data_IF_855105960787
#
_entry.id   IF_855105960787
#
_cell.length_a   1.000
_cell.length_b   1.000
_cell.length_c   1.000
_cell.angle_alpha   90.00
_cell.angle_beta   90.00
_cell.angle_gamma   90.00
#
_symmetry.space_group_name_H-M   'P 1'
#
loop_
_entity.id
_entity.type
_entity.pdbx_description
1 polymer ?
#
# COMPACT_ATOMS: atom_id res chain seq x y z
N UNK A 1 10.92 1.85 18.24
CA UNK A 1 10.65 1.62 16.59
C UNK A 1 9.48 1.04 16.79
N UNK A 2 8.85 1.20 16.15
CA UNK A 2 7.38 0.96 15.59
C UNK A 2 7.42 -0.63 14.58
N UNK A 3 8.16 -1.68 15.48
CA UNK A 3 8.40 -2.74 14.72
C UNK A 3 7.47 -3.73 15.38
N UNK A 4 6.98 -4.61 14.31
CA UNK A 4 6.57 -6.07 14.64
C UNK A 4 7.00 -7.16 15.41
N UNK A 5 6.36 -7.67 15.86
CA UNK A 5 6.29 -8.69 17.43
C UNK A 5 5.39 -9.98 16.56
N UNK A 6 5.92 -11.11 17.10
CA UNK A 6 5.30 -12.77 16.31
C UNK A 6 3.35 -12.22 16.79
N UNK A 7 3.50 -11.65 17.92
CA UNK A 7 2.54 -11.38 18.68
C UNK A 7 1.25 -11.13 17.94
N UNK A 8 2.14 -9.41 18.22
CA UNK A 8 1.47 -8.24 16.91
C UNK A 8 0.86 -8.72 15.50
N UNK A 9 1.80 -9.32 14.58
CA UNK A 9 1.50 -9.62 13.60
C UNK A 9 0.51 -10.38 13.67
N UNK A 10 0.60 -11.69 14.80
CA UNK A 10 -1.03 -12.80 14.26
C UNK A 10 -2.33 -11.76 14.52
N UNK A 11 -2.28 -10.81 15.57
CA UNK A 11 -2.87 -10.01 16.30
C UNK A 11 -3.34 -9.07 14.83
N UNK A 12 -2.62 -8.78 13.88
CA UNK A 12 -2.77 -7.83 12.49
C UNK A 12 -3.65 -8.60 11.67
N UNK A 13 -3.21 -10.03 11.72
CA UNK A 13 -3.87 -10.47 10.43
C UNK A 13 -4.85 -11.36 11.04
N UNK A 14 -5.43 -11.66 12.63
CA UNK A 14 -6.57 -11.66 12.57
C UNK A 14 -7.67 -10.89 12.70
N UNK A 15 -7.19 -9.03 12.55
CA UNK A 15 -8.29 -7.90 12.54
C UNK A 15 -8.80 -7.60 11.08
N UNK A 16 -7.23 -8.02 10.31
CA UNK A 16 -7.67 -8.31 8.55
C UNK A 16 -8.56 -9.38 7.94
N UNK A 17 -8.44 -10.44 9.14
CA UNK A 17 -8.96 -11.99 8.50
C UNK A 17 -8.29 -12.23 7.38
N UNK A 18 -6.97 -12.10 7.03
CA UNK A 18 -5.81 -13.42 5.96
C UNK A 18 -4.61 -12.50 6.22
N UNK A 19 -3.65 -13.09 5.95
CA UNK A 19 -2.58 -12.85 6.12
C UNK A 19 -1.79 -12.12 5.21
N UNK A 20 -0.76 -11.69 5.63
CA UNK A 20 -0.27 -10.10 5.17
C UNK A 20 1.03 -10.64 4.77
N UNK A 21 1.93 -10.21 3.15
CA UNK A 21 2.54 -10.22 2.79
C UNK A 21 4.26 -10.31 3.70
N UNK A 22 4.75 -11.81 3.22
CA UNK A 22 6.10 -11.59 4.37
C UNK A 22 7.39 -10.91 3.84
N UNK A 23 7.11 -9.91 2.74
CA UNK A 23 8.63 -9.20 2.31
C UNK A 23 8.07 -7.60 3.49
N UNK A 24 6.51 -7.35 3.19
CA UNK A 24 6.23 -6.37 4.01
C UNK A 24 6.57 -6.79 5.74
N UNK A 25 5.88 -7.71 5.25
CA UNK A 25 6.56 -8.16 7.37
C UNK A 25 7.77 -7.59 8.15
N UNK A 26 8.76 -8.40 6.77
CA UNK A 26 10.10 -8.43 7.12
C UNK A 26 10.75 -6.82 7.39
N UNK A 27 10.03 -6.07 5.90
CA UNK A 27 10.39 -4.37 5.69
C UNK A 27 10.51 -3.32 7.15
N UNK A 28 8.54 -4.00 7.77
CA UNK A 28 8.15 -3.43 8.86
C UNK A 28 9.59 -3.71 10.13
N UNK A 29 9.41 -5.15 10.47
CA UNK A 29 9.84 -5.87 11.27
C UNK A 29 11.72 -4.75 11.07
N UNK A 30 12.05 -4.90 10.01
CA UNK A 30 13.51 -4.22 9.85
C UNK A 30 13.59 -2.63 9.55
N UNK A 31 12.97 -2.18 9.41
CA UNK A 31 12.72 -0.62 9.46
C UNK A 31 11.60 0.32 9.97
N UNK A 32 10.65 -0.73 10.36
CA UNK A 32 9.37 -0.07 11.75
C UNK A 32 8.79 1.46 10.16
N UNK A 33 8.33 1.95 10.80
CA UNK A 33 7.69 3.39 10.54
C UNK A 33 8.66 4.25 9.34
N UNK A 34 9.07 4.29 8.26
CA UNK A 34 9.41 4.92 7.61
C UNK A 34 9.46 6.54 7.72
N UNK A 35 10.07 6.96 7.54
CA UNK A 35 10.54 8.80 7.54
C UNK A 35 11.01 8.86 5.71
N UNK A 36 10.68 9.31 5.14
CA UNK A 36 11.19 9.36 3.45
C UNK A 36 10.59 10.50 2.94
N UNK A 37 11.85 11.59 2.61
CA UNK A 37 11.27 12.68 1.86
C UNK A 37 10.83 12.92 0.66
N UNK A 38 10.79 11.78 -0.28
CA UNK A 38 10.33 11.61 -1.44
C UNK A 38 9.79 10.08 -2.02
N UNK A 39 9.68 8.66 -1.06
CA UNK A 39 9.48 7.62 -1.05
C UNK A 39 7.43 6.82 -0.48
N UNK A 40 6.77 6.77 -1.19
CA UNK A 40 5.69 6.38 -0.32
C UNK A 40 6.15 5.90 0.42
N UNK A 41 4.74 6.26 1.24
CA UNK A 41 4.89 6.03 3.01
C UNK A 41 4.19 4.87 3.14
N UNK A 42 5.06 3.86 3.02
CA UNK A 42 4.67 2.15 3.80
C UNK A 42 3.86 2.17 4.73
N UNK A 43 2.48 2.56 5.06
CA UNK A 43 1.67 1.96 6.19
C UNK A 43 2.18 1.19 7.15
N UNK A 44 2.12 1.02 8.28
CA UNK A 44 2.73 0.38 9.65
C UNK A 44 1.57 0.07 10.36
N UNK A 45 1.27 -1.34 10.72
CA UNK A 45 -0.46 -1.78 12.17
C UNK A 45 0.26 -1.07 12.87
N UNK A 46 1.77 -0.99 12.98
CA UNK A 46 2.33 -0.59 14.58
C UNK A 46 2.46 0.39 14.91
N UNK A 47 2.52 1.59 14.15
CA UNK A 47 2.59 2.92 13.66
C UNK A 47 1.51 4.17 14.61
N UNK A 48 2.39 4.47 15.81
CA UNK A 48 1.55 5.50 17.00
C UNK A 48 0.59 6.77 15.69
N UNK A 49 0.92 6.53 14.86
CA UNK A 49 0.12 8.04 13.88
C UNK A 49 -0.57 7.55 13.06
N UNK A 50 -1.79 7.75 13.42
CA UNK A 50 -3.34 7.48 12.63
C UNK A 50 -2.96 7.59 11.26
N UNK A 51 -2.24 8.67 10.89
CA UNK A 51 -1.90 8.94 9.06
C UNK A 51 -1.17 7.69 8.64
N UNK A 52 -0.21 7.28 9.68
CA UNK A 52 0.91 5.90 8.91
C UNK A 52 0.30 4.57 9.20
N UNK A 53 -0.89 4.57 10.54
CA UNK A 53 -1.37 3.28 10.57
C UNK A 53 -1.88 2.44 9.59
N UNK A 54 -1.50 1.85 9.29
CA UNK A 54 -2.61 0.54 8.45
C UNK A 54 -4.12 0.23 8.31
N UNK A 55 -4.11 0.27 9.71
CA UNK A 55 -5.60 -0.32 10.39
C UNK A 55 -6.43 1.14 10.51
N UNK A 56 -5.93 1.82 10.94
CA UNK A 56 -6.37 3.39 10.58
C UNK A 56 -7.08 3.80 9.50
N UNK A 57 -5.88 3.51 8.79
CA UNK A 57 -6.33 3.90 6.86
C UNK A 57 -7.38 3.14 6.44
N UNK A 58 -7.72 1.97 6.79
CA UNK A 58 -9.00 1.27 5.85
C UNK A 58 -10.14 2.22 5.92
N UNK A 59 -10.72 2.79 6.69
CA UNK A 59 -12.05 3.59 6.86
C UNK A 59 -11.79 4.47 6.37
N UNK A 60 -11.14 5.57 5.91
CA UNK A 60 -10.71 6.85 5.42
C UNK A 60 -10.58 6.80 4.10
N UNK A 61 -10.10 5.69 3.34
CA UNK A 61 -9.43 5.22 2.13
C UNK A 61 -10.96 4.46 1.42
N UNK A 62 -11.61 3.65 2.27
CA UNK A 62 -12.98 3.24 1.61
C UNK A 62 -13.96 3.87 1.58
N UNK A 63 -13.87 5.49 2.81
CA UNK A 63 -15.13 6.20 2.80
C UNK A 63 -14.50 7.28 1.62
N UNK A 64 -13.57 7.62 1.10
CA UNK A 64 -12.68 8.68 -0.21
C UNK A 64 -13.17 7.52 -1.28
N UNK A 65 -13.10 6.43 -1.50
CA UNK A 65 -13.30 6.11 -2.68
C UNK A 65 -14.87 6.11 -3.01
N UNK A 66 -15.55 5.84 -1.88
CA UNK A 66 -17.07 5.95 -2.01
C UNK A 66 -18.20 7.07 -2.60
N UNK A 67 -17.28 7.86 -1.99
CA UNK A 67 -17.67 9.46 -1.55
C UNK A 67 -17.36 10.18 -3.31
N UNK A 68 -16.85 9.56 -4.12
CA UNK A 68 -15.98 10.42 -5.37
C UNK A 68 -16.51 9.89 -6.95
N UNK A 69 -17.67 10.25 -6.56
CA UNK A 69 -18.26 10.20 -8.12
C UNK A 69 -17.74 10.51 -9.67
N UNK A 70 -16.60 11.29 -9.52
CA UNK A 70 -15.69 12.03 -10.69
C UNK A 70 -14.88 10.39 -11.38
N UNK A 71 -14.79 9.73 -9.65
CA UNK A 71 -13.41 8.57 -9.93
C UNK A 71 -13.90 7.30 -9.27
N UNK A 72 -14.72 6.93 -10.12
CA UNK A 72 -15.42 5.33 -10.09
C UNK A 72 -14.15 4.74 -10.30
N UNK A 73 -13.70 3.82 -9.30
CA UNK A 73 -12.39 3.05 -9.00
C UNK A 73 -13.09 1.49 -9.77
N UNK A 74 -12.90 0.98 -10.59
CA UNK A 74 -13.69 0.31 -11.26
C UNK A 74 -13.33 -1.28 -10.28
N UNK A 75 -12.35 -1.44 -9.30
CA UNK A 75 -11.97 -2.35 -8.55
C UNK A 75 -12.62 -2.53 -7.34
N UNK A 76 -12.52 -3.85 -7.00
CA UNK A 76 -13.00 -4.27 -5.51
C UNK A 76 -12.15 -3.56 -4.71
N UNK A 77 -12.47 -3.49 -3.10
CA UNK A 77 -11.72 -3.39 -2.49
C UNK A 77 -12.06 -4.05 -1.00
N UNK A 78 -10.70 -4.30 -0.61
CA UNK A 78 -10.93 -5.06 0.55
C UNK A 78 -12.39 -4.81 1.78
N UNK A 79 -12.74 -5.93 2.72
CA UNK A 79 -12.44 -7.13 2.24
C UNK A 79 -12.87 -7.99 1.12
N UNK A 80 -13.89 -7.80 0.23
CA UNK A 80 -14.26 -8.24 -1.07
C UNK A 80 -12.80 -8.98 -1.77
N UNK A 81 -13.60 -10.56 -1.98
CA UNK A 81 -12.73 -11.17 -2.37
C UNK A 81 -12.16 -10.60 -3.50
N UNK A 82 -10.86 -11.21 -3.69
CA UNK A 82 -9.66 -10.24 -4.99
C UNK A 82 -9.49 -8.16 -4.93
N UNK A 83 -9.97 -8.09 -4.06
CA UNK A 83 -9.95 -6.37 -3.61
C UNK A 83 -8.87 -5.68 -3.30
N UNK A 84 -8.63 -4.52 -3.33
CA UNK A 84 -7.15 -3.96 -3.09
C UNK A 84 -7.53 -3.27 -1.57
N UNK A 85 -6.30 -3.69 -1.01
CA UNK A 85 -6.28 -3.49 0.21
C UNK A 85 -4.59 -2.66 0.25
N UNK A 86 -4.53 -1.45 1.00
CA UNK A 86 -3.51 0.08 0.72
C UNK A 86 -2.42 -0.26 1.79
N UNK A 87 -1.55 -0.31 0.92
CA UNK A 87 -0.05 -0.73 1.34
C UNK A 87 0.90 0.76 1.93
N UNK A 88 0.61 1.76 0.88
CA UNK A 88 1.42 2.62 0.93
C UNK A 88 0.62 4.14 0.04
N UNK A 89 1.11 5.57 0.44
CA UNK A 89 0.64 6.28 -0.40
C UNK A 89 1.31 7.21 -0.24
N UNK A 90 1.15 7.89 -1.61
CA UNK A 90 2.47 8.78 -1.70
C UNK A 90 2.08 9.96 -1.30
N UNK A 91 3.11 11.42 -1.83
CA UNK A 91 2.65 12.37 -1.35
C UNK A 91 2.12 13.25 -2.38
N UNK A 92 1.40 12.96 -3.45
CA UNK A 92 0.94 13.35 -4.74
C UNK A 92 -0.48 13.04 -4.45
N UNK A 93 -1.17 11.94 -3.70
CA UNK A 93 -2.47 11.49 -3.39
C UNK A 93 -2.69 10.22 -4.52
N UNK A 94 -1.65 9.91 -4.77
CA UNK A 94 -1.23 8.00 -5.33
C UNK A 94 -1.68 7.03 -4.23
N UNK A 95 -1.73 5.68 -4.69
CA UNK A 95 -1.98 4.76 -3.62
C UNK A 95 -1.76 3.90 -4.37
N UNK A 96 -1.05 2.96 -3.48
CA UNK A 96 -0.24 1.70 -3.45
C UNK A 96 -1.17 0.79 -2.99
N UNK A 97 -2.01 -0.56 -3.43
CA UNK A 97 -2.51 -1.90 -2.68
C UNK A 97 -1.86 -2.73 -3.25
N UNK A 98 -2.07 -3.64 -2.28
CA UNK A 98 -2.31 -5.34 -2.65
C UNK A 98 -3.85 -5.50 -3.54
N UNK A 99 -3.10 -5.79 -4.76
CA UNK A 99 -4.30 -7.01 -5.08
C UNK A 99 -4.51 -8.36 -4.09
N UNK A 100 -5.67 -8.32 -3.12
CA UNK A 100 -5.88 -9.57 -2.20
C UNK A 100 -6.27 -11.02 -3.34
N UNK A 101 -5.94 -11.34 -4.31
CA UNK A 101 -6.43 -12.82 -4.87
C UNK A 101 -5.40 -13.68 -4.67
N UNK A 102 -5.69 -14.83 -3.86
CA UNK A 102 -5.12 -15.86 -3.87
C UNK A 102 -4.09 -15.93 -2.51
N UNK A 103 -2.87 -16.47 -2.78
CA UNK A 103 -2.02 -16.64 -1.34
C UNK A 103 -1.30 -14.96 -1.76
N UNK A 104 -1.70 -14.78 0.02
CA UNK A 104 -0.69 -13.50 0.27
C UNK A 104 1.02 -13.39 0.23
N UNK A 105 1.90 -14.40 -0.37
CA UNK A 105 2.86 -14.29 -0.74
C UNK A 105 3.22 -13.67 -1.78
N UNK A 106 2.20 -14.21 -2.96
CA UNK A 106 1.89 -13.82 -4.35
C UNK A 106 1.08 -12.84 -4.59
N UNK A 107 0.52 -11.86 -3.85
CA UNK A 107 -0.15 -10.26 -4.16
C UNK A 107 0.76 -9.59 -4.90
N UNK A 108 0.22 -8.96 -6.35
CA UNK A 108 0.86 -8.42 -6.97
C UNK A 108 0.21 -6.80 -6.06
N UNK A 109 1.04 -5.90 -6.69
CA UNK A 109 0.64 -4.47 -6.00
C UNK A 109 -0.08 -4.16 -7.56
N UNK A 110 -1.06 -3.35 -7.09
CA UNK A 110 -1.74 -1.90 -7.65
C UNK A 110 -1.67 -0.91 -7.58
N UNK A 111 -1.54 -0.05 -8.36
CA UNK A 111 -1.17 1.19 -7.94
C UNK A 111 -2.01 1.97 -8.76
N UNK A 112 -2.47 3.43 -8.26
CA UNK A 112 -3.90 4.35 -8.47
C UNK A 112 -2.58 5.55 -8.75
N UNK A 113 -2.94 6.43 -9.63
CA UNK A 113 -2.34 7.97 -9.37
C UNK A 113 -3.37 9.01 -8.49
N UNK A 114 -3.05 9.77 -8.25
CA UNK A 114 -3.97 10.61 -7.66
C UNK A 114 -4.97 11.48 -7.69
N UNK A 115 -5.27 11.01 -9.20
CA UNK A 115 -6.39 11.63 -10.02
C UNK A 115 -7.29 10.03 -10.28
N UNK A 116 -6.95 8.75 -9.48
CA UNK A 116 -7.91 7.69 -9.70
C UNK A 116 -8.58 7.12 -11.01
N UNK A 117 -7.57 7.81 -12.05
CA UNK A 117 -7.78 7.70 -13.68
C UNK A 117 -7.48 6.73 -14.49
N UNK A 118 -5.86 6.81 -13.93
CA UNK A 118 -4.78 5.70 -14.11
C UNK A 118 -4.69 4.63 -13.31
N UNK A 119 -4.28 3.32 -13.85
CA UNK A 119 -3.89 2.44 -12.89
C UNK A 119 -2.94 1.31 -13.31
N UNK A 120 -2.40 0.38 -13.09
CA UNK A 120 -1.37 -0.34 -13.13
C UNK A 120 -1.46 -1.29 -12.26
N UNK A 121 -1.27 -2.52 -12.61
CA UNK A 121 -0.78 -4.17 -11.36
C UNK A 121 0.60 -4.25 -11.85
N UNK A 122 1.27 -4.56 -10.62
CA UNK A 122 2.78 -4.87 -10.78
C UNK A 122 2.77 -6.38 -10.31
N UNK A 123 3.46 -7.60 -10.76
CA UNK A 123 3.96 -8.54 -10.53
C UNK A 123 4.93 -8.48 -9.64
N UNK A 124 5.29 -7.62 -8.84
CA UNK A 124 6.50 -7.75 -7.81
C UNK A 124 6.00 -7.48 -6.50
N UNK A 125 6.77 -7.96 -5.57
CA UNK A 125 6.85 -7.72 -4.63
C UNK A 125 6.68 -6.46 -3.94
N UNK A 126 6.33 -5.87 -2.57
CA UNK A 126 6.63 -4.76 -2.05
C UNK A 126 7.97 -4.28 -2.10
N UNK A 127 9.02 -5.07 -1.40
CA UNK A 127 10.40 -4.75 -1.28
C UNK A 127 11.10 -4.37 -2.99
N UNK A 128 10.61 -5.43 -4.05
CA UNK A 128 11.18 -5.24 -5.28
C UNK A 128 10.23 -4.12 -5.52
N UNK A 129 9.39 -3.49 -5.72
CA UNK A 129 9.17 -2.49 -6.11
C UNK A 129 10.24 -1.28 -5.23
N UNK A 130 9.81 -0.98 -4.33
CA UNK A 130 10.92 -0.11 -3.61
C UNK A 130 12.05 -0.32 -3.96
N UNK A 131 12.91 -1.21 -4.09
CA UNK A 131 13.89 -1.28 -4.87
C UNK A 131 14.34 -0.89 -6.12
N UNK A 132 13.29 -1.41 -6.65
CA UNK A 132 13.05 -0.69 -8.47
C UNK A 132 12.49 1.11 -8.36
N UNK A 133 11.84 1.47 -7.33
CA UNK A 133 11.80 2.93 -7.23
C UNK A 133 13.16 3.71 -6.66
N UNK A 134 13.95 2.69 -6.45
CA UNK A 134 15.05 3.83 -5.63
C UNK A 134 15.69 3.99 -6.71
N UNK A 135 15.97 2.68 -7.18
CA UNK A 135 17.15 2.35 -8.35
C UNK A 135 16.50 3.35 -9.45
N UNK A 136 15.46 4.40 -9.70
CA UNK A 136 14.83 4.81 -10.97
C UNK A 136 14.35 4.25 -11.83
N UNK A 137 14.08 2.98 -11.67
CA UNK A 137 13.84 2.03 -13.05
C UNK A 137 11.98 2.32 -12.29
N UNK A 138 11.55 3.02 -11.89
CA UNK A 138 9.87 2.85 -11.40
C UNK A 138 9.19 3.16 -12.40
N UNK A 139 8.00 2.09 -12.85
CA UNK A 139 6.84 2.60 -13.86
C UNK A 139 6.66 3.50 -13.94
N UNK A 140 6.75 3.99 -14.93
CA UNK A 140 6.39 5.19 -15.24
C UNK A 140 4.49 6.10 -14.80
N UNK A 141 4.14 4.85 -14.41
CA UNK A 141 2.79 4.98 -13.65
C UNK A 141 2.53 5.66 -12.78
N UNK A 142 3.83 6.18 -11.90
CA UNK A 142 3.42 7.19 -10.91
C UNK A 142 3.79 8.22 -10.97
N UNK A 143 2.83 9.15 -11.75
CA UNK A 143 3.15 9.98 -12.45
C UNK A 143 3.18 11.70 -11.08
N UNK A 144 4.87 11.39 -10.06
CA UNK A 144 5.10 13.06 -9.43
C UNK A 144 6.60 12.91 -9.37
N UNK A 145 7.67 11.82 -10.21
CA UNK A 145 8.80 12.22 -10.25
C UNK A 145 8.88 13.50 -11.72
N UNK A 146 8.89 14.54 -11.47
CA UNK A 146 8.96 15.46 -12.61
C UNK A 146 9.27 15.15 -13.83
N UNK A 147 8.83 14.85 -15.09
CA UNK A 147 9.45 14.99 -16.13
C UNK A 147 9.44 16.68 -16.44
N UNK A 148 10.36 17.21 -15.96
CA UNK A 148 11.09 18.56 -17.01
C UNK A 148 11.49 17.94 -18.19
N UNK A 149 10.69 18.29 -19.29
CA UNK A 149 11.21 18.62 -20.15
C UNK A 149 11.27 19.77 -20.69
#
# INVERSE_FOLDING_TARGET
MDVGTASGWARVEFEFGTALSGDYKWLIDTYGTGHSCDLPVVLNPFAMAEGRNLLAQMKPLLAHNRSSPTYRRPFLHFPEPGGLLAVAQDLNAGSLFWLTAGDAGNWALFHYDGGGRRHQAHPTTLVEFLVAWIGGRSPESFFGVGNSQ
#
